data_IF_351931023678
#
_entry.id   IF_351931023678
#
_cell.length_a   1.000
_cell.length_b   1.000
_cell.length_c   1.000
_cell.angle_alpha   90.00
_cell.angle_beta   90.00
_cell.angle_gamma   90.00
#
_symmetry.space_group_name_H-M   'P 1'
#
loop_
_entity.id
_entity.type
_entity.pdbx_description
1 polymer ?
#
# COMPACT_ATOMS: atom_id res chain seq x y z
N UNK A 1 -3.92 -1.93 -6.83
CA UNK A 1 -4.07 -1.93 -5.53
C UNK A 1 -2.25 -1.89 -5.44
N UNK A 2 -1.75 -1.82 -4.04
CA UNK A 2 0.08 -1.71 -4.21
C UNK A 2 -0.27 -2.26 -2.92
N UNK A 3 0.19 -3.55 -2.82
CA UNK A 3 0.34 -4.41 -1.29
C UNK A 3 2.25 -4.60 -1.05
N UNK A 4 2.70 -5.08 -2.23
CA UNK A 4 3.83 -5.96 -2.18
C UNK A 4 4.98 -3.85 -2.24
N UNK A 5 4.92 -3.14 -3.05
CA UNK A 5 5.19 -2.28 -3.48
C UNK A 5 5.29 -1.23 -1.98
N UNK A 6 4.01 -0.80 -1.17
CA UNK A 6 4.01 -0.49 0.04
C UNK A 6 4.17 -0.94 1.02
N UNK A 7 4.95 -2.20 1.17
CA UNK A 7 5.55 -2.88 2.01
C UNK A 7 6.98 -2.35 2.21
N UNK A 8 7.23 -2.09 0.59
CA UNK A 8 9.03 -1.73 0.78
C UNK A 8 8.72 -0.12 1.37
N UNK A 9 7.48 0.81 1.22
CA UNK A 9 7.83 1.89 1.52
C UNK A 9 7.73 2.19 2.96
N UNK A 10 6.48 1.85 3.65
CA UNK A 10 5.99 1.27 5.24
C UNK A 10 6.99 0.62 5.66
N UNK A 11 8.05 -0.13 5.44
CA UNK A 11 9.11 -0.51 6.27
C UNK A 11 9.88 0.37 7.18
N UNK A 12 10.28 0.71 6.60
CA UNK A 12 11.01 1.99 7.66
C UNK A 12 10.76 2.37 9.21
N UNK A 13 9.28 2.68 9.31
CA UNK A 13 8.81 2.50 10.78
C UNK A 13 8.58 1.03 11.67
N UNK A 14 8.55 0.27 10.76
CA UNK A 14 8.92 -1.57 11.57
C UNK A 14 10.44 -1.72 11.48
N UNK A 15 11.80 -1.48 11.05
CA UNK A 15 12.53 -1.37 10.67
C UNK A 15 13.54 -0.83 12.12
N UNK A 16 12.81 0.38 12.99
CA UNK A 16 12.93 1.51 13.36
C UNK A 16 12.27 0.41 14.81
N UNK A 17 11.44 0.59 14.65
CA UNK A 17 10.65 0.07 15.92
C UNK A 17 9.96 -1.36 15.98
N UNK A 18 11.47 -2.48 16.02
CA UNK A 18 11.02 -3.73 16.20
C UNK A 18 12.23 -4.79 14.70
N UNK A 19 12.52 -3.69 13.94
CA UNK A 19 13.62 -4.63 13.19
C UNK A 19 13.03 -5.27 12.15
N UNK A 20 13.65 -6.23 11.36
CA UNK A 20 13.30 -7.15 10.52
C UNK A 20 12.49 -8.44 10.56
N UNK A 21 12.34 -8.58 12.37
CA UNK A 21 11.16 -9.34 13.33
C UNK A 21 9.97 -8.78 13.15
N UNK A 22 9.70 -7.33 13.32
CA UNK A 22 8.82 -7.05 13.27
C UNK A 22 7.58 -6.47 11.95
N UNK A 23 8.60 -6.17 10.98
CA UNK A 23 8.34 -6.34 9.45
C UNK A 23 7.61 -8.03 9.09
N UNK A 24 8.46 -9.07 9.68
CA UNK A 24 8.09 -10.79 9.11
C UNK A 24 6.93 -11.12 9.41
N UNK A 25 6.89 -10.86 11.13
CA UNK A 25 5.15 -10.94 11.45
C UNK A 25 4.19 -9.92 11.18
N UNK A 26 4.45 -8.91 10.81
CA UNK A 26 3.42 -8.14 10.25
C UNK A 26 3.30 -8.87 9.30
N UNK A 27 3.97 -10.00 8.28
CA UNK A 27 3.77 -9.98 7.00
C UNK A 27 3.09 -11.26 6.98
N UNK A 28 3.13 -11.89 8.27
CA UNK A 28 2.36 -13.03 8.78
C UNK A 28 1.05 -12.82 8.97
N UNK A 29 0.91 -12.03 10.27
CA UNK A 29 -0.06 -11.70 10.69
C UNK A 29 -1.56 -10.84 9.98
N UNK A 30 -0.81 -9.76 8.94
CA UNK A 30 -1.71 -8.96 8.32
C UNK A 30 -2.64 -9.88 7.15
N UNK A 31 -2.02 -10.62 6.05
CA UNK A 31 -3.11 -11.29 5.50
C UNK A 31 -3.65 -12.81 6.85
N UNK A 32 -3.63 -13.70 7.95
CA UNK A 32 -4.29 -14.20 8.45
C UNK A 32 -5.62 -12.93 8.83
N UNK A 33 -5.49 -11.19 9.56
CA UNK A 33 -6.21 -11.15 9.94
C UNK A 33 -7.35 -10.84 8.70
N UNK A 34 -6.27 -9.89 7.92
CA UNK A 34 -7.44 -9.15 6.59
C UNK A 34 -8.43 -10.16 5.94
N UNK A 35 -7.94 -11.55 5.34
CA UNK A 35 -8.36 -12.27 4.43
C UNK A 35 -9.56 -13.15 5.21
N UNK A 36 -9.87 -13.63 6.40
CA UNK A 36 -11.11 -13.30 6.79
C UNK A 36 -12.06 -12.41 6.73
N UNK A 37 -11.96 -10.77 6.99
CA UNK A 37 -12.30 -9.78 6.63
C UNK A 37 -12.57 -9.58 5.24
N UNK A 38 -11.60 -10.21 4.29
CA UNK A 38 -12.54 -9.55 2.81
C UNK A 38 -13.39 -10.85 2.66
N UNK A 39 -13.60 -12.04 3.05
CA UNK A 39 -14.49 -13.36 2.88
C UNK A 39 -15.49 -12.72 3.46
N UNK A 40 -16.08 -11.87 4.59
CA UNK A 40 -16.62 -11.09 5.57
C UNK A 40 -17.48 -10.43 4.83
N UNK A 41 -16.74 -9.44 3.49
CA UNK A 41 -16.67 -8.22 2.86
C UNK A 41 -17.58 -9.34 1.53
N UNK A 42 -16.75 -10.01 0.63
CA UNK A 42 -17.18 -10.87 -0.39
C UNK A 42 -18.74 -11.38 -0.39
N UNK A 43 -19.21 -11.83 0.77
CA UNK A 43 -20.25 -12.65 1.09
C UNK A 43 -21.29 -11.54 0.58
N UNK A 44 -21.48 -10.32 1.66
CA UNK A 44 -22.43 -9.40 1.83
C UNK A 44 -22.28 -8.42 0.18
N UNK A 45 -21.14 -8.21 -0.33
CA UNK A 45 -21.16 -8.05 -1.54
C UNK A 45 -21.73 -8.99 -2.89
N UNK A 46 -22.29 -10.22 -2.28
CA UNK A 46 -22.77 -11.17 -3.54
C UNK A 46 -24.10 -11.00 -2.72
N UNK A 47 -24.82 -10.65 -2.01
CA UNK A 47 -26.06 -10.58 -1.48
C UNK A 47 -26.41 -8.97 -2.16
N UNK A 48 -25.76 -8.10 -2.22
CA UNK A 48 -26.62 -6.86 -2.25
C UNK A 48 -24.83 -5.56 -3.07
N UNK A 49 -24.90 -6.61 -4.01
CA UNK A 49 -23.83 -5.34 -4.70
C UNK A 49 -24.10 -3.70 -5.01
N UNK A 50 -23.66 -2.95 -4.01
CA UNK A 50 -23.80 -1.51 -4.31
C UNK A 50 -22.50 -0.57 -3.87
N UNK A 51 -22.60 0.68 -4.72
CA UNK A 51 -21.44 1.52 -4.93
C UNK A 51 -21.38 1.83 -3.25
N UNK A 52 -22.32 1.82 -2.41
CA UNK A 52 -22.66 2.55 -0.93
C UNK A 52 -22.14 1.07 -0.15
N UNK A 53 -21.50 0.36 -0.24
CA UNK A 53 -20.99 -0.57 -0.22
C UNK A 53 -21.21 -0.87 1.67
N UNK A 54 -20.13 -1.02 2.22
CA UNK A 54 -20.27 -1.04 4.11
C UNK A 54 -21.15 -0.07 4.79
N UNK A 55 -21.58 0.98 4.59
CA UNK A 55 -22.73 1.56 5.39
C UNK A 55 -23.91 1.49 4.82
N UNK A 56 -24.12 0.72 3.60
CA UNK A 56 -24.89 0.33 3.10
C UNK A 56 -25.81 -0.79 3.86
N UNK A 57 -24.46 -1.71 3.84
CA UNK A 57 -25.04 -2.82 4.38
C UNK A 57 -25.20 -3.10 5.80
N UNK A 58 -24.77 -2.28 6.27
CA UNK A 58 -25.06 -1.94 7.74
C UNK A 58 -26.15 -1.18 7.90
N UNK A 59 -26.80 -0.33 6.86
CA UNK A 59 -28.31 0.24 6.84
C UNK A 59 -29.13 -0.80 6.88
N UNK A 60 -28.48 -2.20 6.40
CA UNK A 60 -29.85 -3.27 5.66
C UNK A 60 -29.78 -4.12 6.90
N UNK A 61 -28.43 -4.44 7.34
CA UNK A 61 -28.75 -5.15 8.18
C UNK A 61 -28.19 -5.34 9.55
N UNK A 62 -28.28 -3.97 10.26
CA UNK A 62 -28.04 -3.93 11.29
C UNK A 62 -29.44 -3.65 12.43
N UNK A 63 -29.67 -3.45 13.62
CA UNK A 63 -31.04 -3.73 14.19
C UNK A 63 -31.65 -2.27 14.29
N UNK A 64 -33.13 -1.94 13.66
CA UNK A 64 -33.75 -0.47 13.68
C UNK A 64 -33.26 0.31 14.20
N UNK A 65 -32.69 0.09 15.80
CA UNK A 65 -32.54 1.04 16.82
C UNK A 65 -31.23 1.57 16.40
N UNK A 66 -30.14 1.06 16.17
CA UNK A 66 -29.06 1.01 15.57
C UNK A 66 -28.63 1.49 14.09
N UNK A 67 -29.38 1.00 13.44
CA UNK A 67 -29.07 1.23 12.45
C UNK A 67 -28.67 2.64 11.57
N UNK A 68 -29.53 3.72 11.75
CA UNK A 68 -29.03 4.99 11.41
C UNK A 68 -27.77 5.74 12.10
N UNK A 69 -27.29 5.27 13.16
CA UNK A 69 -26.03 5.57 13.81
C UNK A 69 -24.36 4.89 13.16
N UNK A 70 -24.88 3.27 13.60
CA UNK A 70 -23.80 2.55 12.71
C UNK A 70 -23.42 2.17 11.01
N UNK A 71 -24.56 2.74 10.39
CA UNK A 71 -24.39 3.18 9.30
C UNK A 71 -23.99 4.34 8.79
N UNK A 72 -23.95 5.66 9.34
CA UNK A 72 -23.43 7.05 9.50
C UNK A 72 -21.91 7.20 9.97
N UNK A 73 -21.88 5.94 11.06
CA UNK A 73 -20.24 6.06 11.40
C UNK A 73 -19.33 5.76 10.65
N UNK A 74 -20.22 4.15 9.65
CA UNK A 74 -19.16 3.52 9.08
C UNK A 74 -19.15 4.21 7.33
N UNK A 75 -19.88 4.88 7.07
CA UNK A 75 -19.94 5.86 5.71
C UNK A 75 -18.78 7.22 5.61
N UNK A 76 -18.78 7.44 7.61
CA UNK A 76 -17.65 8.45 7.50
C UNK A 76 -16.74 8.16 8.00
N UNK A 77 -16.24 7.19 8.38
CA UNK A 77 -15.04 6.22 9.08
C UNK A 77 -14.63 5.93 7.13
N UNK A 78 -15.50 5.31 6.57
CA UNK A 78 -14.61 5.09 5.02
C UNK A 78 -14.38 6.19 4.10
N UNK A 79 -15.23 6.83 4.33
CA UNK A 79 -14.99 8.65 3.63
C UNK A 79 -13.38 9.23 3.60
N UNK A 80 -13.12 9.38 5.43
CA UNK A 80 -11.88 9.71 6.03
C UNK A 80 -10.82 8.67 5.63
N UNK A 81 -11.26 7.50 5.82
CA UNK A 81 -10.65 6.65 5.05
C UNK A 81 -9.68 6.78 3.58
N UNK A 82 -10.39 6.67 2.73
CA UNK A 82 -10.43 6.55 1.49
C UNK A 82 -9.54 7.94 0.87
N UNK A 83 -10.07 9.87 1.83
CA UNK A 83 -9.63 10.69 1.57
C UNK A 83 -7.56 10.40 2.38
N UNK A 84 -7.82 9.78 3.44
CA UNK A 84 -6.99 9.90 4.02
C UNK A 84 -5.38 8.92 3.27
N UNK A 85 -6.17 8.28 2.81
CA UNK A 85 -5.32 7.28 2.16
C UNK A 85 -4.80 7.45 0.41
N UNK A 86 -5.36 8.25 0.04
CA UNK A 86 -4.76 8.91 -1.30
C UNK A 86 -3.84 9.72 -0.71
N UNK A 87 -4.02 10.63 0.11
CA UNK A 87 -2.94 11.42 0.56
C UNK A 87 -1.54 10.62 1.07
N UNK A 88 -1.74 9.57 1.46
CA UNK A 88 -0.82 8.53 1.74
C UNK A 88 0.10 8.48 0.67
N UNK A 89 -0.64 7.42 0.07
CA UNK A 89 -0.09 7.07 -1.48
C UNK A 89 0.77 7.83 -1.80
N UNK A 90 -0.08 9.23 -2.00
CA UNK A 90 0.50 10.13 -3.29
C UNK A 90 1.97 10.72 -2.18
N UNK A 91 1.80 11.14 -1.01
CA UNK A 91 3.40 10.92 -0.28
C UNK A 91 4.11 10.30 -0.14
N UNK A 92 3.83 8.75 -0.21
CA UNK A 92 5.10 8.17 -0.48
C UNK A 92 5.35 7.56 -1.74
N UNK A 93 5.15 8.07 -2.89
CA UNK A 93 5.17 8.17 -4.36
C UNK A 93 6.28 9.66 -4.62
N UNK A 94 5.63 10.49 -4.05
CA UNK A 94 6.82 12.04 -4.13
C UNK A 94 7.70 11.48 -3.28
N UNK A 95 7.50 10.61 -1.84
CA UNK A 95 9.16 10.54 -1.18
C UNK A 95 10.03 9.56 -1.79
N UNK A 96 9.75 8.48 -2.99
CA UNK A 96 10.41 7.90 -3.53
C UNK A 96 10.65 8.74 -4.84
N UNK A 97 10.39 9.79 -5.05
CA UNK A 97 10.83 10.64 -6.52
C UNK A 97 12.07 11.52 -6.12
N UNK A 98 11.84 11.90 -4.51
CA UNK A 98 12.59 12.81 -4.29
C UNK A 98 14.22 12.02 -3.24
N UNK A 99 13.70 10.94 -2.94
CA UNK A 99 14.94 9.72 -2.49
C UNK A 99 16.01 9.65 -3.60
N UNK A 100 15.12 9.39 -4.84
CA UNK A 100 15.97 8.74 -6.42
C UNK A 100 16.61 9.69 -7.04
N UNK A 101 15.99 11.17 -6.33
CA UNK A 101 16.50 12.12 -7.18
C UNK A 101 17.70 12.55 -5.96
N UNK A 102 18.33 12.21 -5.05
CA UNK A 102 18.80 12.51 -4.33
C UNK A 102 20.17 11.61 -4.47
N UNK A 103 19.62 9.97 -4.77
CA UNK A 103 20.79 9.40 -5.42
C UNK A 103 21.55 9.38 -6.01
N UNK A 104 20.65 10.26 -7.33
CA UNK A 104 21.01 10.57 -8.70
C UNK A 104 22.30 11.63 -8.70
N UNK A 105 21.64 12.80 -7.74
CA UNK A 105 22.30 14.29 -7.52
C UNK A 105 22.50 14.13 -6.19
N UNK A 106 23.64 13.61 -5.67
CA UNK A 106 23.94 14.12 -4.07
C UNK A 106 24.13 15.71 -3.71
N UNK A 107 24.31 16.35 -4.37
CA UNK A 107 24.32 18.09 -4.38
C UNK A 107 22.65 18.12 -4.08
N UNK A 108 21.68 17.59 -4.13
CA UNK A 108 20.06 17.96 -3.86
C UNK A 108 19.86 17.67 -2.49
N UNK A 109 19.11 18.68 -1.77
CA UNK A 109 18.87 18.40 -0.40
C UNK A 109 17.50 18.80 0.00
N UNK A 110 16.88 17.74 0.55
CA UNK A 110 15.20 17.33 0.49
C UNK A 110 14.88 18.70 1.45
N UNK A 111 14.30 19.28 1.07
CA UNK A 111 13.54 20.26 2.41
C UNK A 111 11.58 20.27 2.68
N UNK A 112 11.05 19.97 3.22
CA UNK A 112 9.91 19.24 3.64
C UNK A 112 8.83 20.14 2.90
N UNK A 113 8.96 20.86 2.36
CA UNK A 113 7.94 21.42 1.35
C UNK A 113 8.10 21.19 0.08
N UNK A 114 9.15 20.28 -0.60
CA UNK A 114 9.62 20.04 -1.75
C UNK A 114 8.65 18.67 -1.81
N UNK A 115 8.61 17.87 -0.44
CA UNK A 115 7.63 16.48 -0.73
C UNK A 115 5.94 17.00 -0.66
N UNK A 116 6.07 18.40 0.25
CA UNK A 116 4.56 18.42 0.41
C UNK A 116 4.17 19.39 -1.44
N UNK A 117 4.57 19.71 -1.86
CA UNK A 117 4.13 20.46 -3.38
C UNK A 117 4.17 19.19 -4.27
N UNK A 118 5.13 18.34 -4.11
CA UNK A 118 4.96 17.20 -5.01
C UNK A 118 3.88 16.57 -4.98
N UNK A 119 3.09 16.28 -3.48
CA UNK A 119 1.99 15.46 -3.07
C UNK A 119 1.07 16.23 -3.87
N UNK A 120 0.84 17.55 -3.57
CA UNK A 120 0.05 18.11 -4.13
C UNK A 120 -0.52 18.21 -5.43
N UNK A 121 0.47 18.47 -6.12
CA UNK A 121 1.15 17.90 -7.69
C UNK A 121 0.50 16.57 -7.86
N UNK A 122 0.79 15.59 -7.54
CA UNK A 122 0.44 14.29 -7.68
C UNK A 122 -1.18 14.46 -7.89
N UNK A 123 -2.04 14.31 -6.48
CA UNK A 123 -3.51 14.47 -6.29
C UNK A 123 -3.92 15.18 -7.33
N UNK A 124 -3.53 16.65 -7.59
CA UNK A 124 -3.72 17.27 -8.61
C UNK A 124 -3.85 16.73 -10.18
N UNK A 125 -2.62 15.80 -10.53
CA UNK A 125 -2.35 15.42 -11.65
C UNK A 125 -3.56 14.50 -11.74
N UNK A 126 -3.97 13.63 -10.79
CA UNK A 126 -4.61 12.40 -10.50
C UNK A 126 -6.45 12.73 -11.37
N UNK A 127 -6.88 13.83 -10.14
CA UNK A 127 -8.03 14.68 -10.11
C UNK A 127 -7.88 15.01 -11.70
N UNK A 128 -7.07 15.89 -12.27
CA UNK A 128 -6.88 15.45 -13.28
C UNK A 128 -7.14 14.48 -14.37
N UNK A 129 -7.08 13.51 -14.19
CA UNK A 129 -6.88 12.22 -15.55
C UNK A 129 -7.92 11.89 -15.24
N UNK A 130 -8.73 11.98 -13.87
CA UNK A 130 -9.90 11.52 -13.43
C UNK A 130 -11.29 12.21 -14.12
N UNK A 131 -10.99 13.48 -14.54
CA UNK A 131 -11.91 14.26 -14.75
C UNK A 131 -11.83 13.93 -16.41
N UNK A 132 -10.94 14.48 -16.60
CA UNK A 132 -10.89 14.45 -18.26
C UNK A 132 -10.27 13.37 -18.93
N UNK A 133 -9.76 12.22 -18.46
CA UNK A 133 -9.41 10.86 -18.92
C UNK A 133 -10.13 9.24 -18.55
N UNK A 134 -10.81 9.66 -17.76
CA UNK A 134 -11.55 8.44 -16.89
C UNK A 134 -11.84 7.10 -18.04
N UNK A 135 -11.83 7.50 -19.17
CA UNK A 135 -12.20 6.83 -20.09
C UNK A 135 -10.85 5.68 -20.83
N UNK A 136 -9.64 6.47 -20.33
CA UNK A 136 -8.59 5.44 -20.72
C UNK A 136 -8.17 5.08 -19.42
N UNK A 137 -9.20 4.97 -18.46
CA UNK A 137 -8.41 4.26 -17.32
C UNK A 137 -8.28 2.86 -17.01
N UNK A 138 -9.24 2.15 -17.45
CA UNK A 138 -9.15 0.55 -18.01
C UNK A 138 -7.88 0.33 -18.56
N UNK A 139 -7.25 0.67 -19.80
CA UNK A 139 -6.96 0.59 -20.22
C UNK A 139 -5.30 0.68 -19.53
N UNK A 140 -5.39 1.82 -18.67
CA UNK A 140 -3.81 2.21 -18.14
C UNK A 140 -3.79 1.19 -16.95
N UNK A 141 -4.85 0.78 -16.07
CA UNK A 141 -5.15 0.01 -15.41
C UNK A 141 -4.85 -1.73 -15.59
N UNK A 142 -5.05 -2.58 -17.31
CA UNK A 142 -4.42 -3.09 -17.46
C UNK A 142 -2.70 -3.13 -17.76
N UNK A 143 -2.33 -2.22 -18.20
CA UNK A 143 -0.98 -2.04 -18.60
C UNK A 143 -0.06 -2.46 -17.19
N UNK A 144 -0.84 -1.53 -16.18
CA UNK A 144 0.10 -1.57 -14.75
C UNK A 144 -0.33 -2.62 -13.97
N UNK A 145 -1.55 -3.74 -14.18
CA UNK A 145 -1.15 -4.66 -13.70
C UNK A 145 0.05 -5.82 -13.83
N UNK A 146 0.19 -5.35 -15.35
CA UNK A 146 1.17 -6.30 -16.09
C UNK A 146 2.40 -5.62 -15.37
N UNK A 147 2.62 -4.72 -15.33
CA UNK A 147 3.94 -4.01 -14.20
C UNK A 147 4.35 -4.43 -13.33
N UNK A 148 2.64 -4.24 -12.69
CA UNK A 148 2.79 -4.71 -11.17
C UNK A 148 3.58 -6.11 -10.80
N UNK A 149 2.87 -7.20 -11.68
CA UNK A 149 3.37 -8.74 -11.76
C UNK A 149 4.66 -8.40 -11.92
N UNK A 150 5.28 -8.20 -13.44
CA UNK A 150 6.75 -8.16 -13.08
C UNK A 150 7.23 -7.28 -12.89
N UNK A 151 6.91 -6.22 -11.67
CA UNK A 151 7.71 -5.91 -10.88
C UNK A 151 8.23 -6.38 -9.45
N UNK A 152 7.39 -7.24 -9.07
CA UNK A 152 7.84 -8.26 -8.33
C UNK A 152 8.62 -9.21 -8.91
N UNK A 153 8.99 -9.20 -9.86
CA UNK A 153 10.39 -10.17 -10.63
C UNK A 153 11.77 -9.25 -10.62
N UNK A 154 11.33 -7.90 -11.05
CA UNK A 154 12.57 -6.96 -11.47
C UNK A 154 12.88 -6.64 -10.05
N UNK A 155 12.16 -6.48 -8.61
CA UNK A 155 12.86 -6.41 -7.42
C UNK A 155 13.26 -7.52 -7.01
N UNK A 156 12.91 -8.68 -6.76
CA UNK A 156 13.42 -9.74 -6.48
C UNK A 156 14.38 -10.36 -6.80
N UNK A 157 14.90 -10.15 -8.38
CA UNK A 157 15.62 -11.05 -8.95
C UNK A 157 16.73 -10.40 -8.41
N UNK A 158 17.21 -9.16 -8.81
CA UNK A 158 18.85 -8.85 -8.28
C UNK A 158 18.68 -8.68 -6.89
N UNK A 159 17.78 -8.34 -6.13
CA UNK A 159 18.18 -8.96 -4.36
C UNK A 159 18.45 -10.44 -4.13
N UNK A 160 17.88 -11.39 -5.32
CA UNK A 160 18.21 -12.64 -5.19
C UNK A 160 19.53 -13.09 -5.38
N UNK A 161 19.85 -12.56 -6.91
CA UNK A 161 21.16 -12.89 -7.56
C UNK A 161 22.43 -11.84 -6.76
N UNK A 162 22.23 -10.76 -6.11
CA UNK A 162 23.13 -9.85 -5.86
C UNK A 162 23.09 -9.32 -4.20
N UNK A 163 22.30 -9.21 -3.80
CA UNK A 163 22.35 -9.08 -2.26
C UNK A 163 22.87 -9.75 -1.01
N UNK A 164 23.31 -9.28 -0.31
CA UNK A 164 23.93 -10.48 1.08
C UNK A 164 22.76 -11.15 1.57
N UNK A 165 22.92 -11.95 2.32
CA UNK A 165 22.00 -12.73 3.36
C UNK A 165 22.02 -12.05 4.46
N UNK A 166 20.86 -12.17 5.15
CA UNK A 166 20.27 -11.79 6.78
C UNK A 166 20.61 -13.45 7.46
N UNK A 167 20.44 -13.51 8.48
CA UNK A 167 20.52 -14.73 9.39
C UNK A 167 18.92 -14.43 9.99
N UNK A 168 18.46 -15.80 9.85
CA UNK A 168 17.07 -16.46 10.28
C UNK A 168 16.86 -15.97 11.91
N UNK A 169 17.54 -15.93 12.56
CA UNK A 169 17.17 -15.91 13.80
C UNK A 169 17.21 -14.02 13.84
N UNK A 170 17.89 -13.15 13.54
CA UNK A 170 18.35 -11.98 13.24
C UNK A 170 16.75 -11.57 12.78
N UNK A 171 17.14 -11.78 11.65
CA UNK A 171 15.54 -11.59 10.81
C UNK A 171 13.87 -11.92 11.15
N UNK A 172 13.66 -12.67 11.70
CA UNK A 172 12.43 -13.77 12.82
C UNK A 172 12.79 -13.17 13.80
N UNK A 173 13.46 -13.21 14.48
CA UNK A 173 13.05 -13.18 16.09
C UNK A 173 13.76 -11.86 16.77
N UNK A 174 15.38 -12.02 16.60
CA UNK A 174 15.92 -10.89 17.44
C UNK A 174 15.21 -8.77 16.77
N UNK A 175 14.27 -8.81 17.80
CA UNK A 175 13.74 -7.80 17.73
C UNK A 175 14.74 -6.27 17.61
N UNK A 176 14.56 -5.05 17.93
CA UNK A 176 15.43 -4.46 18.27
C UNK A 176 14.54 -3.08 18.37
N UNK A 177 14.93 -1.80 19.09
CA UNK A 177 14.08 -0.89 19.39
C UNK A 177 15.44 0.52 19.24
N UNK A 178 15.37 1.22 17.60
CA UNK A 178 16.01 2.07 17.49
C UNK A 178 15.13 3.13 17.89
N UNK A 179 13.92 3.32 17.91
CA UNK A 179 12.57 4.21 18.40
C UNK A 179 12.95 4.53 20.13
N UNK A 180 13.76 3.99 20.51
CA UNK A 180 13.50 4.42 22.28
C UNK A 180 12.70 3.92 23.46
N UNK A 181 11.45 3.21 22.98
CA UNK A 181 10.42 2.66 23.67
C UNK A 181 11.28 1.81 24.82
N UNK A 182 10.08 1.26 25.78
CA UNK A 182 10.15 0.71 26.89
C UNK A 182 11.18 -0.55 27.46
N UNK A 183 9.97 -1.51 25.84
CA UNK A 183 10.75 -2.33 26.22
C UNK A 183 10.88 -2.65 24.17
N UNK A 184 11.28 -4.03 23.93
CA UNK A 184 11.25 -4.34 22.73
C UNK A 184 10.20 -4.99 22.54
N UNK A 185 9.23 -5.61 23.17
CA UNK A 185 8.14 -6.40 23.08
C UNK A 185 6.98 -4.85 22.46
N UNK A 186 7.09 -3.82 23.56
CA UNK A 186 6.55 -2.54 22.48
C UNK A 186 6.81 -1.61 21.20
N UNK A 187 8.05 -1.95 21.59
CA UNK A 187 8.70 -1.19 20.14
C UNK A 187 8.49 -2.38 18.87
N UNK A 188 8.24 -3.83 18.74
CA UNK A 188 8.11 -4.62 18.10
C UNK A 188 6.07 -4.29 17.57
N UNK A 189 4.90 -4.37 19.00
CA UNK A 189 4.32 -3.69 18.30
C UNK A 189 3.71 -2.89 18.15
N UNK A 190 4.73 -1.62 17.90
CA UNK A 190 4.68 -0.29 17.09
C UNK A 190 4.98 -0.57 16.34
N UNK A 191 5.55 -1.39 15.60
CA UNK A 191 6.34 -1.18 14.46
C UNK A 191 5.55 -2.03 13.22
N UNK A 192 5.02 -3.13 14.45
CA UNK A 192 3.53 -4.13 13.58
C UNK A 192 2.32 -2.89 12.75
N UNK A 193 2.80 -2.19 13.67
CA UNK A 193 1.20 -1.40 13.14
C UNK A 193 1.36 -0.96 11.32
N UNK A 194 2.55 -0.69 10.76
CA UNK A 194 2.18 -0.38 9.43
C UNK A 194 1.64 -1.77 8.50
N UNK A 195 2.66 -2.74 9.04
CA UNK A 195 2.32 -3.93 8.14
C UNK A 195 1.05 -4.43 8.38
N UNK A 196 0.35 -4.42 9.61
CA UNK A 196 -1.03 -4.62 9.52
C UNK A 196 -2.15 -3.68 8.76
N UNK A 197 -1.77 -2.59 7.72
CA UNK A 197 -2.32 -2.30 6.56
C UNK A 197 -1.99 -2.33 5.08
N UNK A 198 -1.16 -3.50 5.28
CA UNK A 198 -0.95 -3.86 3.86
C UNK A 198 -1.19 -4.51 2.59
N UNK A 199 -2.70 -4.83 3.12
CA UNK A 199 -3.67 -5.87 2.39
C UNK A 199 -4.85 -4.66 2.51
N UNK A 200 -5.38 -3.22 2.32
CA UNK A 200 -6.08 -2.80 2.59
C UNK A 200 -6.64 -2.23 1.31
N UNK A 201 -7.64 -1.11 1.38
CA UNK A 201 -8.20 -1.10 -0.26
C UNK A 201 -8.79 -1.60 -0.96
N UNK A 202 -9.05 -3.48 -1.54
CA UNK A 202 -9.58 -4.14 -1.84
C UNK A 202 -11.00 -3.93 -2.21
N UNK A 203 -11.66 -3.39 -1.28
CA UNK A 203 -13.15 -2.89 -1.08
C UNK A 203 -13.42 -1.66 -2.22
N UNK A 204 -11.95 -1.55 -2.92
CA UNK A 204 -12.16 -0.83 -4.38
C UNK A 204 -13.12 -1.00 -5.13
N UNK A 205 -13.23 -2.30 -5.38
CA UNK A 205 -13.98 -2.81 -6.31
C UNK A 205 -15.86 -2.48 -6.21
N UNK A 206 -15.85 -2.72 -4.58
CA UNK A 206 -17.67 -2.30 -4.26
C UNK A 206 -17.91 -1.33 -4.61
N UNK A 207 -17.25 -0.04 -4.69
CA UNK A 207 -17.28 1.14 -4.96
C UNK A 207 -17.68 1.24 -6.38
N UNK A 208 -17.59 0.63 -7.45
CA UNK A 208 -17.61 0.20 -8.72
C UNK A 208 -18.60 -0.29 -9.29
N UNK A 209 -19.25 -1.22 -8.20
CA UNK A 209 -20.55 -2.30 -8.39
C UNK A 209 -21.53 -1.93 -9.39
N UNK A 210 -21.85 -0.17 -9.47
CA UNK A 210 -22.94 -0.37 -10.29
C UNK A 210 -22.62 0.08 -11.36
N UNK A 211 -21.64 0.07 -12.03
CA UNK A 211 -20.27 -0.21 -13.20
C UNK A 211 -20.30 -1.66 -13.98
N UNK A 212 -20.29 -2.58 -12.63
CA UNK A 212 -19.79 -3.82 -12.91
C UNK A 212 -21.17 -4.62 -13.11
N UNK A 213 -20.83 -5.45 -14.16
CA UNK A 213 -21.76 -6.17 -14.85
C UNK A 213 -21.73 -7.34 -14.39
N UNK A 214 -22.53 -8.53 -14.22
CA UNK A 214 -23.21 -8.82 -12.88
C UNK A 214 -22.29 -8.98 -11.42
N UNK A 215 -22.49 -7.70 -10.72
CA UNK A 215 -21.97 -7.48 -9.66
C UNK A 215 -22.08 -8.38 -8.52
N UNK A 216 -23.05 -8.85 -8.14
CA UNK A 216 -23.22 -10.10 -7.70
C UNK A 216 -22.34 -11.26 -7.45
N UNK A 217 -21.70 -11.20 -9.00
CA UNK A 217 -20.89 -12.62 -8.77
C UNK A 217 -19.83 -12.07 -9.24
N UNK A 218 -19.28 -11.08 -9.69
CA UNK A 218 -17.96 -10.61 -10.55
C UNK A 218 -17.66 -10.09 -9.09
N UNK A 219 -17.95 -9.34 -8.12
CA UNK A 219 -17.26 -8.36 -7.37
C UNK A 219 -16.80 -9.10 -6.31
N UNK A 220 -17.27 -10.06 -5.73
CA UNK A 220 -16.58 -10.83 -4.86
C UNK A 220 -15.55 -11.92 -5.36
N UNK A 221 -15.72 -12.49 -6.67
CA UNK A 221 -14.24 -13.00 -7.02
C UNK A 221 -13.30 -12.12 -7.08
N UNK A 222 -13.45 -10.95 -7.84
CA UNK A 222 -12.21 -10.31 -8.12
C UNK A 222 -11.70 -10.12 -6.66
N UNK A 223 -12.30 -9.53 -5.15
CA UNK A 223 -12.19 -8.84 -3.88
C UNK A 223 -10.95 -10.45 -3.77
N UNK A 224 -11.60 -11.40 -3.80
CA UNK A 224 -10.70 -12.79 -2.87
C UNK A 224 -9.30 -12.43 -3.64
N UNK A 225 -9.54 -12.89 -5.30
CA UNK A 225 -8.31 -12.84 -6.45
C UNK A 225 -7.35 -12.22 -6.14
N UNK A 226 -8.05 -10.78 -5.68
CA UNK A 226 -7.09 -9.71 -5.49
C UNK A 226 -6.61 -9.73 -4.76
N UNK A 227 -7.04 -9.78 -3.25
CA UNK A 227 -6.55 -10.00 -1.65
C UNK A 227 -5.54 -11.45 -1.58
N UNK A 228 -5.86 -12.61 -2.22
CA UNK A 228 -5.07 -13.59 -2.21
C UNK A 228 -3.91 -13.82 -3.14
N UNK A 229 -3.53 -13.29 -4.42
CA UNK A 229 -2.61 -12.93 -5.10
C UNK A 229 -1.36 -12.17 -4.51
N UNK A 230 -2.55 -10.60 -3.96
CA UNK A 230 -1.44 -10.13 -3.54
C UNK A 230 -0.94 -10.62 -2.50
N UNK A 231 -1.43 -11.56 -1.52
CA UNK A 231 -0.84 -11.81 -0.28
C UNK A 231 0.38 -12.36 -1.00
N UNK A 232 0.43 -13.79 -2.09
CA UNK A 232 1.57 -13.86 -2.12
C UNK A 232 2.39 -13.18 -2.78
N UNK A 233 2.17 -12.04 -3.49
CA UNK A 233 3.32 -11.45 -3.62
C UNK A 233 4.18 -10.67 -3.04
N UNK A 234 3.21 -10.17 -1.90
CA UNK A 234 3.34 -9.45 -0.11
C UNK A 234 4.58 -10.35 0.50
N UNK A 235 4.41 -11.35 0.21
CA UNK A 235 5.06 -12.16 1.25
C UNK A 235 6.53 -12.57 0.46
N UNK A 236 5.90 -12.56 -0.80
CA UNK A 236 8.00 -13.02 -1.71
C UNK A 236 8.33 -11.73 -1.97
N UNK A 237 7.54 -10.59 -1.59
CA UNK A 237 8.72 -9.51 -1.92
C UNK A 237 8.98 -8.86 -0.40
N UNK A 238 8.14 -8.93 0.28
CA UNK A 238 8.65 -8.32 1.97
C UNK A 238 10.00 -9.68 2.18
N UNK A 239 9.38 -10.54 2.66
CA UNK A 239 10.56 -11.73 3.17
C UNK A 239 11.57 -11.31 2.49
N UNK A 240 11.88 -11.33 1.20
CA UNK A 240 13.02 -11.25 0.28
C UNK A 240 13.66 -10.07 0.74
N UNK A 241 13.25 -8.71 1.05
CA UNK A 241 13.47 -7.58 1.23
C UNK A 241 14.32 -7.54 2.42
N UNK A 242 13.30 -7.89 3.53
CA UNK A 242 13.85 -8.13 4.92
C UNK A 242 15.32 -8.89 5.37
N UNK A 243 15.17 -10.22 4.23
CA UNK A 243 16.63 -10.87 4.16
C UNK A 243 17.46 -10.54 3.51
N UNK A 244 17.10 -9.52 2.80
CA UNK A 244 18.10 -8.48 1.71
C UNK A 244 18.22 -7.33 2.22
N UNK A 245 18.34 -6.66 3.15
CA UNK A 245 18.13 -5.51 3.55
C UNK A 245 19.44 -5.29 4.18
N UNK A 246 20.78 -6.24 4.44
CA UNK A 246 22.38 -5.65 4.71
C UNK A 246 22.07 -4.92 6.08
N UNK A 247 23.00 -4.33 6.38
CA UNK A 247 23.10 -3.41 7.41
C UNK A 247 22.19 -2.62 7.76
N UNK A 248 21.30 -2.65 8.94
CA UNK A 248 20.09 -1.59 9.48
C UNK A 248 19.94 -0.43 9.84
N UNK A 249 21.39 0.19 10.20
CA UNK A 249 21.37 1.20 10.87
C UNK A 249 21.91 2.30 9.71
N UNK A 250 22.97 1.96 8.32
CA UNK A 250 23.19 2.61 7.07
C UNK A 250 21.79 2.55 6.73
N UNK A 251 21.10 1.30 6.22
CA UNK A 251 19.95 2.00 5.77
C UNK A 251 18.54 2.60 6.54
N UNK A 252 18.43 2.88 7.58
CA UNK A 252 17.35 3.96 8.13
C UNK A 252 18.30 5.43 8.29
N UNK A 253 19.35 5.25 8.46
CA UNK A 253 20.31 6.52 7.97
C UNK A 253 20.25 6.64 6.70
N UNK A 254 20.15 6.31 5.68
CA UNK A 254 20.49 7.04 4.58
C UNK A 254 19.84 8.24 3.73
N UNK A 255 20.57 8.62 3.02
CA UNK A 255 20.84 10.78 2.92
C UNK A 255 19.32 10.58 1.55
N UNK A 256 18.92 9.34 1.16
CA UNK A 256 17.32 9.38 0.38
C UNK A 256 16.25 9.10 1.32
N UNK A 257 16.10 8.74 2.80
CA UNK A 257 15.40 8.87 3.57
C UNK A 257 14.54 7.74 3.12
N UNK A 258 15.32 7.36 1.98
CA UNK A 258 14.33 6.23 1.40
C UNK A 258 14.81 4.50 1.29
N UNK A 259 14.81 4.04 3.09
CA UNK A 259 15.50 2.55 2.66
C UNK A 259 15.12 1.54 2.20
N UNK A 260 14.86 1.15 0.80
CA UNK A 260 14.25 0.44 0.19
C UNK A 260 14.91 0.99 -1.43
N UNK A 261 15.47 1.96 -1.18
CA UNK A 261 16.60 2.86 -2.51
C UNK A 261 17.86 2.79 -2.09
N UNK A 262 18.06 2.67 -0.97
CA UNK A 262 19.32 2.38 -0.74
C UNK A 262 19.61 0.88 -0.54
N UNK A 263 18.87 0.44 0.01
CA UNK A 263 19.25 -1.30 -0.31
C UNK A 263 19.25 -1.77 -1.50
N UNK A 264 18.38 -1.42 -2.38
CA UNK A 264 18.42 -1.79 -4.16
C UNK A 264 19.81 -1.11 -4.35
N UNK A 265 20.07 0.29 -3.98
CA UNK A 265 21.42 0.77 -4.15
C UNK A 265 23.12 -0.62 -3.70
N UNK A 266 22.63 -0.55 -2.70
CA UNK A 266 24.09 -1.53 -1.70
C UNK A 266 24.08 -2.71 -2.53
N UNK A 267 22.34 -3.12 -3.35
CA UNK A 267 22.57 -4.52 -3.72
C UNK A 267 22.97 -4.53 -5.26
N UNK A 268 22.49 -3.49 -6.06
CA UNK A 268 23.35 -3.22 -7.31
C UNK A 268 23.86 -2.88 -7.51
N UNK A 269 24.97 -1.86 -6.64
CA UNK A 269 26.06 -1.02 -6.54
C UNK A 269 26.59 -0.83 -8.25
N UNK A 270 24.80 0.11 -8.27
CA UNK A 270 24.56 0.60 -9.95
C UNK A 270 23.54 1.47 -9.72
N UNK A 271 23.88 3.08 -9.71
CA UNK A 271 22.86 4.27 -10.00
C UNK A 271 22.04 4.29 -10.91
N UNK A 272 22.55 3.39 -12.14
CA UNK A 272 20.90 3.37 -13.26
C UNK A 272 20.39 2.01 -12.91
N UNK A 273 20.80 0.68 -12.68
CA UNK A 273 19.77 0.02 -12.31
C UNK A 273 19.18 0.02 -11.10
N UNK A 274 19.75 0.69 -10.04
CA UNK A 274 18.46 1.07 -9.17
C UNK A 274 17.78 2.11 -9.38
N UNK A 275 18.18 3.12 -10.38
CA UNK A 275 17.10 4.12 -10.87
C UNK A 275 15.88 3.35 -11.93
N UNK A 276 16.34 2.65 -12.53
CA UNK A 276 15.02 1.63 -13.40
C UNK A 276 14.34 0.74 -12.43
N UNK A 277 14.67 0.36 -11.30
CA UNK A 277 14.03 -0.86 -10.77
C UNK A 277 13.22 0.48 -9.72
N UNK A 278 13.84 1.06 -9.26
CA UNK A 278 12.43 2.43 -7.94
C UNK A 278 12.04 2.68 -9.26
N UNK A 279 11.96 3.46 -10.23
CA UNK A 279 10.82 3.92 -11.14
C UNK A 279 9.94 2.78 -11.75
N UNK A 280 10.18 1.45 -11.72
CA UNK A 280 8.93 0.85 -11.89
C UNK A 280 7.87 1.01 -10.82
N UNK A 281 8.95 1.01 -9.25
CA UNK A 281 7.95 1.37 -8.18
C UNK A 281 7.13 2.42 -7.88
N UNK A 282 7.85 3.37 -8.61
CA UNK A 282 6.91 5.02 -9.00
C UNK A 282 5.50 5.07 -9.54
N UNK A 283 6.25 4.07 -10.87
CA UNK A 283 5.30 4.33 -11.56
C UNK A 283 3.93 3.74 -11.71
N UNK A 284 4.26 2.54 -10.65
CA UNK A 284 2.93 1.92 -10.48
C UNK A 284 2.19 2.27 -8.68
N UNK A 285 2.88 3.23 -8.19
CA UNK A 285 2.39 3.69 -7.14
C UNK A 285 1.74 5.22 -7.73
N UNK A 286 2.17 5.75 -8.91
CA UNK A 286 1.45 6.95 -9.43
C UNK A 286 -0.15 6.45 -9.85
N UNK A 287 0.34 4.98 -10.44
CA UNK A 287 -1.10 4.21 -11.19
C UNK A 287 -2.10 4.17 -10.14
N UNK A 288 -1.63 3.89 -8.85
CA UNK A 288 -2.38 3.63 -7.86
C UNK A 288 -3.16 4.67 -7.19
N UNK A 289 -2.78 6.17 -7.15
CA UNK A 289 -3.07 6.85 -7.22
C UNK A 289 -4.20 7.75 -8.00
N UNK A 290 -3.93 7.27 -9.14
CA UNK A 290 -5.22 7.50 -9.98
C UNK A 290 -6.59 6.71 -10.05
N UNK A 291 -6.15 5.42 -9.92
CA UNK A 291 -7.36 4.61 -9.19
C UNK A 291 -8.04 4.78 -8.47
N UNK A 292 -7.00 4.99 -7.00
CA UNK A 292 -7.39 5.79 -5.54
C UNK A 292 -8.76 7.21 -5.65
N UNK A 293 -8.27 7.96 -6.39
CA UNK A 293 -8.95 9.01 -6.57
C UNK A 293 -10.24 8.36 -7.19
N UNK A 294 -10.91 7.67 -8.15
CA UNK A 294 -11.72 7.20 -9.29
C UNK A 294 -12.40 6.48 -8.01
N UNK A 295 -11.96 5.62 -6.65
CA UNK A 295 -12.64 4.66 -6.16
C UNK A 295 -13.51 6.12 -4.97
N UNK A 296 -12.17 6.95 -4.48
CA UNK A 296 -12.34 8.07 -3.53
C UNK A 296 -13.41 8.90 -3.53
N UNK A 297 -13.65 9.45 -4.78
CA UNK A 297 -14.99 10.26 -5.36
C UNK A 297 -16.20 9.13 -5.60
N UNK A 298 -15.90 8.09 -5.96
CA UNK A 298 -17.37 7.57 -5.89
C UNK A 298 -18.01 7.44 -4.78
N UNK A 299 -16.85 6.54 -3.79
CA UNK A 299 -17.64 6.45 -2.05
C UNK A 299 -18.20 7.85 -1.63
N UNK A 300 -17.18 8.61 -1.86
CA UNK A 300 -17.99 10.10 -1.34
C UNK A 300 -18.96 10.39 -1.51
N UNK A 301 -19.58 10.72 -3.29
CA UNK A 301 -20.86 11.01 -3.83
C UNK A 301 -21.98 9.53 -3.47
N UNK A 302 -21.61 8.12 -3.58
CA UNK A 302 -22.51 7.54 -2.73
C UNK A 302 -23.08 8.22 -1.50
N UNK A 303 -21.96 8.33 -0.50
CA UNK A 303 -22.57 8.97 0.69
C UNK A 303 -23.28 10.50 0.74
N UNK A 304 -22.93 11.29 -0.12
CA UNK A 304 -23.60 12.25 -0.20
C UNK A 304 -25.21 12.22 -0.78
N UNK A 305 -25.24 11.19 -1.78
CA UNK A 305 -26.70 11.01 -2.39
C UNK A 305 -27.32 10.31 -1.27
N UNK A 306 -27.33 9.20 -0.57
CA UNK A 306 -28.01 8.44 0.37
C UNK A 306 -28.29 9.47 1.53
N UNK A 307 -29.56 9.26 1.81
CA UNK A 307 -30.01 10.36 3.32
C UNK A 307 -30.52 9.38 4.25
#
# INVERSE_FOLDING_TARGET
MVAWEFCLLVSPFSLQDGGTPAVFWGLVICPIAMIPMYCSLAEVASMSPTAGGQYHWVSELAPPRFQKGLSYSVGWLIAMGWQTFLCGVSYEAASQILGLTTLNFPTYNIQAWHETLLTIGIVAFCTFFNIFLAVRLPLVEALVLLLHVAGVFIVIIPLWVMAPRGNAYDTIINFTNSGGWWNDGLAGTIGMVPTIGLLIGYDCSVHLSEETEDASWTIPQVLLAAVGSNTVMLLAVGITYIFCLGDLDSVLNTSTYQPVIQVLFNTTQNHAGTTIITLVIIIILLSACVGQVATASRQLWSFARDR
#
